data_IF_366990553114
#
_entry.id   IF_366990553114
#
_cell.length_a   1.000
_cell.length_b   1.000
_cell.length_c   1.000
_cell.angle_alpha   90.00
_cell.angle_beta   90.00
_cell.angle_gamma   90.00
#
_symmetry.space_group_name_H-M   'P 1'
#
loop_
_entity.id
_entity.type
_entity.pdbx_description
1 polymer ?
#
# COMPACT_ATOMS: atom_id res chain seq x y z
N UNK A 1 22.35 -10.22 -15.96
CA UNK A 1 21.19 -9.64 -16.18
C UNK A 1 20.55 -8.72 -15.04
N UNK A 2 20.27 -7.78 -14.92
CA UNK A 2 19.04 -7.19 -14.09
C UNK A 2 18.16 -7.06 -14.91
N UNK A 3 16.91 -7.79 -14.62
CA UNK A 3 15.71 -8.33 -15.66
C UNK A 3 15.33 -6.78 -15.18
N UNK A 4 14.55 -5.99 -16.03
CA UNK A 4 14.29 -4.37 -15.36
C UNK A 4 12.75 -4.34 -14.48
N UNK A 5 12.96 -3.88 -13.71
CA UNK A 5 11.90 -4.02 -12.80
C UNK A 5 10.75 -4.05 -13.38
N UNK A 6 9.47 -5.21 -12.90
CA UNK A 6 8.62 -5.16 -13.93
C UNK A 6 7.98 -3.55 -13.46
N UNK A 7 7.22 -2.74 -14.89
CA UNK A 7 6.89 -1.76 -15.05
C UNK A 7 5.31 -1.71 -14.49
N UNK A 8 5.33 -1.89 -13.16
CA UNK A 8 4.43 -1.74 -12.61
C UNK A 8 4.18 0.09 -12.47
N UNK A 9 4.36 0.91 -13.52
CA UNK A 9 4.17 2.08 -13.31
C UNK A 9 3.57 2.64 -14.60
N UNK A 10 2.40 1.76 -15.38
CA UNK A 10 2.60 2.36 -16.68
C UNK A 10 0.34 2.87 -16.36
N UNK A 11 0.32 2.99 -15.45
CA UNK A 11 -1.05 2.81 -15.56
C UNK A 11 -1.83 3.50 -14.27
N UNK A 12 -0.91 4.18 -13.11
CA UNK A 12 -1.64 4.23 -11.93
C UNK A 12 -2.09 5.50 -11.47
N UNK A 13 -2.84 6.34 -11.21
CA UNK A 13 -3.33 7.33 -10.67
C UNK A 13 -2.62 8.31 -9.59
N UNK A 14 -3.06 7.34 -8.31
CA UNK A 14 -1.96 7.62 -7.39
C UNK A 14 -1.64 6.31 -6.75
N UNK A 15 -1.06 6.87 -5.79
CA UNK A 15 -0.61 5.62 -4.72
C UNK A 15 -0.60 6.27 -3.24
N UNK A 16 -0.89 5.13 -2.65
CA UNK A 16 -1.51 5.68 -0.65
C UNK A 16 -0.24 4.55 0.06
N UNK A 17 0.45 5.60 0.77
CA UNK A 17 1.25 4.49 1.87
C UNK A 17 0.23 4.23 3.25
N UNK A 18 0.02 2.80 3.43
CA UNK A 18 -0.27 2.57 4.60
C UNK A 18 0.81 1.57 5.73
N UNK A 19 0.83 2.23 6.79
CA UNK A 19 1.48 1.34 8.01
C UNK A 19 1.00 0.62 8.93
N UNK A 20 1.37 -0.36 9.34
CA UNK A 20 0.87 -0.81 10.35
C UNK A 20 1.91 -0.21 12.00
N UNK A 21 1.74 0.61 12.55
CA UNK A 21 2.14 1.73 13.44
C UNK A 21 2.92 0.56 14.63
N UNK A 22 2.20 -0.96 14.90
CA UNK A 22 2.09 -1.76 15.81
C UNK A 22 3.74 -2.50 16.15
N UNK A 23 3.80 -3.02 14.54
CA UNK A 23 5.75 -3.09 14.46
C UNK A 23 6.48 -2.44 14.12
N UNK A 24 7.81 -2.58 14.92
CA UNK A 24 9.21 -1.95 15.17
C UNK A 24 10.14 -2.66 14.04
N UNK A 25 10.78 -2.15 12.80
CA UNK A 25 10.14 -0.46 12.50
C UNK A 25 8.80 -0.76 11.97
N UNK A 26 7.72 0.21 11.89
CA UNK A 26 6.63 0.15 10.63
C UNK A 26 6.68 -0.44 9.70
N UNK A 27 5.68 -2.08 9.58
CA UNK A 27 5.10 -2.46 8.72
C UNK A 27 4.85 -1.56 7.42
N UNK A 28 5.11 -1.57 5.94
CA UNK A 28 4.59 -0.31 5.07
C UNK A 28 4.06 -1.74 3.96
N UNK A 29 2.69 -0.80 3.40
CA UNK A 29 1.74 -1.79 2.14
C UNK A 29 1.56 -0.29 1.42
N UNK A 30 1.48 -0.63 0.02
CA UNK A 30 1.36 0.36 -0.87
C UNK A 30 0.25 0.30 -1.04
N UNK A 31 -0.85 1.00 -1.67
CA UNK A 31 -2.30 1.07 -2.28
C UNK A 31 -1.85 1.98 -3.03
N UNK A 32 -2.14 1.36 -4.70
CA UNK A 32 -2.23 2.12 -5.75
C UNK A 32 -3.28 1.52 -6.51
N UNK A 33 -4.17 3.13 -7.24
CA UNK A 33 -5.29 2.90 -7.62
C UNK A 33 -4.99 3.49 -9.48
N UNK A 34 -5.39 3.11 -10.23
CA UNK A 34 -5.67 3.06 -11.67
C UNK A 34 -6.82 3.73 -12.08
N UNK A 35 -7.26 4.22 -13.77
CA UNK A 35 -8.32 4.53 -14.18
C UNK A 35 -9.15 4.04 -14.18
N UNK A 36 -8.92 2.62 -14.44
CA UNK A 36 -9.80 1.47 -14.68
C UNK A 36 -10.33 1.06 -13.33
N UNK A 37 -10.45 1.51 -12.14
CA UNK A 37 -11.08 1.29 -11.58
C UNK A 37 -10.08 -0.11 -10.82
N UNK A 38 -8.88 -0.28 -11.13
CA UNK A 38 -7.82 -1.21 -10.17
C UNK A 38 -7.56 -0.75 -9.06
N UNK A 39 -7.64 -1.53 -7.78
CA UNK A 39 -6.89 -1.24 -6.65
C UNK A 39 -6.16 -2.37 -6.48
N UNK A 40 -4.69 -2.08 -6.00
CA UNK A 40 -3.99 -3.34 -5.81
C UNK A 40 -2.99 -2.56 -4.55
N UNK A 41 -2.93 -3.77 -3.89
CA UNK A 41 -2.14 -4.03 -2.55
C UNK A 41 -0.72 -4.47 -2.68
N UNK A 42 0.45 -3.51 -2.88
CA UNK A 42 1.55 -4.49 -2.72
C UNK A 42 2.57 -4.50 -1.15
N UNK A 43 3.08 -5.38 -1.24
CA UNK A 43 4.33 -5.93 -0.07
C UNK A 43 5.28 -5.00 -1.08
N UNK A 44 6.72 -3.85 -0.42
CA UNK A 44 7.74 -3.56 -0.91
C UNK A 44 8.58 -4.33 -0.04
N UNK A 45 8.29 -5.72 1.07
CA UNK A 45 9.18 -6.32 1.64
C UNK A 45 8.94 -7.34 0.86
N UNK A 46 7.92 -8.18 0.01
CA UNK A 46 8.14 -9.34 -0.47
C UNK A 46 8.32 -9.12 -1.66
N UNK A 47 9.01 -7.85 -2.58
CA UNK A 47 9.69 -7.54 -3.64
C UNK A 47 8.46 -7.58 -4.58
N UNK A 48 7.31 -5.86 -3.97
CA UNK A 48 6.67 -5.48 -4.76
C UNK A 48 5.65 -6.52 -5.39
N UNK A 49 4.95 -7.85 -4.45
CA UNK A 49 3.98 -8.77 -4.59
C UNK A 49 2.67 -8.10 -4.62
N UNK A 50 2.32 -8.26 -5.32
CA UNK A 50 0.46 -8.12 -4.76
C UNK A 50 -0.37 -9.27 -3.57
N UNK A 51 -0.55 -8.29 -2.46
CA UNK A 51 -0.92 -8.97 -1.23
C UNK A 51 -2.62 -8.80 -1.56
N UNK A 52 -3.41 -8.02 -2.18
CA UNK A 52 -4.70 -7.48 -2.45
C UNK A 52 -4.80 -7.20 -4.06
N UNK A 53 -5.95 -7.26 -4.50
CA UNK A 53 -6.28 -6.42 -5.82
C UNK A 53 -8.47 -6.79 -5.62
N UNK A 54 -8.83 -5.40 -6.01
CA UNK A 54 -10.28 -5.11 -6.33
C UNK A 54 -10.57 -4.45 -7.02
N UNK A 55 -11.59 -4.34 -7.52
CA UNK A 55 -11.95 -3.33 -8.20
C UNK A 55 -12.67 -2.08 -7.80
N UNK A 56 -12.66 -2.08 -6.18
CA UNK A 56 -13.21 -1.05 -5.46
C UNK A 56 -12.42 -0.42 -4.40
N UNK A 57 -11.89 0.51 -4.54
CA UNK A 57 -10.97 1.33 -3.57
C UNK A 57 -11.40 1.25 -1.91
N UNK A 58 -12.48 1.27 -1.75
CA UNK A 58 -13.33 1.22 -0.46
C UNK A 58 -13.28 -0.39 0.30
N UNK A 59 -13.35 -1.50 -0.64
CA UNK A 59 -12.88 -2.86 -0.75
C UNK A 59 -11.36 -2.86 -0.31
N UNK A 60 -10.36 -2.58 -0.65
CA UNK A 60 -9.18 -2.28 -0.50
C UNK A 60 -8.70 -1.66 0.62
N UNK A 61 -9.37 -0.24 0.60
CA UNK A 61 -9.22 0.44 2.05
C UNK A 61 -10.00 -0.55 3.64
N UNK A 62 -10.82 -1.05 3.22
CA UNK A 62 -11.53 -1.97 4.47
C UNK A 62 -10.52 -3.10 4.72
N UNK A 63 -9.85 -3.97 3.79
CA UNK A 63 -9.41 -4.91 3.92
C UNK A 63 -7.75 -4.54 4.79
N UNK A 64 -7.16 -3.16 4.38
CA UNK A 64 -6.18 -2.72 5.39
C UNK A 64 -6.85 -2.32 6.53
N UNK A 65 -8.16 -1.54 6.83
CA UNK A 65 -8.32 -1.19 8.11
C UNK A 65 -8.30 -2.23 9.09
N UNK A 66 -9.19 -3.74 8.09
CA UNK A 66 -9.42 -4.89 9.28
C UNK A 66 -7.81 -5.15 9.49
N UNK A 67 -6.76 -5.09 9.34
CA UNK A 67 -5.43 -5.42 10.02
C UNK A 67 -5.22 -4.34 10.65
N UNK A 68 -5.72 -3.20 10.87
CA UNK A 68 -5.16 -1.92 11.71
C UNK A 68 -4.08 -0.89 10.84
N UNK A 69 -3.89 -1.03 9.62
CA UNK A 69 -3.14 0.33 8.80
C UNK A 69 -3.43 1.36 8.99
N UNK A 70 -3.12 2.04 9.28
CA UNK A 70 -2.99 3.42 8.95
C UNK A 70 -2.69 4.09 8.08
N UNK A 71 -3.64 5.21 7.21
CA UNK A 71 -2.78 5.88 5.96
C UNK A 71 -2.18 7.06 5.96
N UNK A 72 -1.20 6.70 5.47
CA UNK A 72 0.06 7.55 5.73
C UNK A 72 -0.16 9.28 4.85
N UNK A 73 -0.27 10.53 5.14
CA UNK A 73 -0.47 11.58 4.70
C UNK A 73 0.48 12.19 4.42
N UNK A 74 1.61 11.85 5.34
CA UNK A 74 2.66 12.82 5.81
C UNK A 74 3.93 11.99 6.30
N UNK A 75 4.56 12.74 7.58
CA UNK A 75 5.25 11.99 8.19
C UNK A 75 5.17 11.24 9.36
N UNK A 76 4.64 9.83 9.94
CA UNK A 76 4.63 9.31 10.98
C UNK A 76 5.43 9.83 12.14
N UNK A 77 5.47 10.35 13.05
CA UNK A 77 5.75 10.36 14.53
C UNK A 77 5.51 9.67 15.60
N UNK A 78 5.99 8.99 15.92
CA UNK A 78 6.22 7.94 16.81
C UNK A 78 5.84 8.81 18.01
N UNK A 79 5.50 9.24 18.53
CA UNK A 79 4.35 10.22 19.87
C UNK A 79 3.45 10.35 19.75
N UNK A 80 2.81 9.86 18.47
CA UNK A 80 1.49 9.65 17.86
C UNK A 80 0.81 8.90 18.26
N UNK A 81 1.47 7.45 18.26
CA UNK A 81 1.01 6.54 18.37
C UNK A 81 0.76 5.78 19.99
N UNK A 82 -0.82 5.99 20.29
CA UNK A 82 -0.88 6.59 21.48
C UNK A 82 -2.13 5.32 21.96
#
# INVERSE_FOLDING_TARGET
>A
MLSPAPDLANNWNFTELWVDPTSVPPYVLMLLGDDESNFCIFDPTEGYKIVFASSSYQEAKMWLLEDEYERVEGRLLMAEVV
#
